data_IF_277838423046
#
_entry.id   IF_277838423046
#
_cell.length_a   1.000
_cell.length_b   1.000
_cell.length_c   1.000
_cell.angle_alpha   90.00
_cell.angle_beta   90.00
_cell.angle_gamma   90.00
#
_symmetry.space_group_name_H-M   'P 1'
#
loop_
_entity.id
_entity.type
_entity.pdbx_description
1 polymer ?
#
# COMPACT_ATOMS: atom_id res chain seq x y z
N UNK A 1 -0.50 41.19 17.34
CA UNK A 1 -0.21 40.59 17.11
C UNK A 1 0.07 39.99 16.94
N UNK A 2 -0.05 40.41 16.91
CA UNK A 2 0.05 39.37 16.51
C UNK A 2 0.64 38.86 16.93
N UNK A 3 0.84 39.17 16.59
CA UNK A 3 1.27 38.06 16.45
C UNK A 3 1.74 37.40 16.70
N UNK A 4 1.33 37.33 17.65
CA UNK A 4 1.99 36.17 17.74
C UNK A 4 1.78 35.12 17.40
N UNK A 5 1.09 35.86 17.91
CA UNK A 5 0.81 34.68 17.79
C UNK A 5 0.89 34.37 17.19
N UNK A 6 0.59 34.69 17.33
CA UNK A 6 1.09 34.37 16.17
C UNK A 6 2.09 32.80 15.53
N UNK A 7 2.70 32.99 16.57
CA UNK A 7 4.12 31.89 16.80
C UNK A 7 3.93 30.29 16.75
N UNK A 8 2.77 30.16 17.02
CA UNK A 8 2.06 28.50 16.88
C UNK A 8 1.54 28.82 15.78
N UNK A 9 1.11 29.18 15.34
CA UNK A 9 -0.20 29.50 14.45
C UNK A 9 0.97 29.36 13.06
N UNK A 10 2.10 30.09 13.07
CA UNK A 10 3.19 29.88 12.17
C UNK A 10 3.53 28.79 11.71
N UNK A 11 3.58 28.23 12.85
CA UNK A 11 3.93 26.51 12.86
C UNK A 11 3.02 25.86 12.11
N UNK A 12 1.86 25.91 12.35
CA UNK A 12 0.82 25.23 11.20
C UNK A 12 0.55 25.88 9.89
N UNK A 13 0.67 27.13 10.11
CA UNK A 13 0.74 27.64 8.55
C UNK A 13 1.87 27.04 7.67
N UNK A 14 2.86 26.45 8.51
CA UNK A 14 4.23 26.39 7.03
C UNK A 14 4.01 25.12 7.07
N UNK A 15 2.70 24.28 7.21
CA UNK A 15 2.43 22.82 6.65
C UNK A 15 1.62 23.09 5.45
N UNK A 16 3.18 22.78 4.44
CA UNK A 16 3.24 23.13 3.08
C UNK A 16 1.80 22.23 2.36
N UNK A 17 1.84 20.90 2.89
CA UNK A 17 1.13 19.72 2.54
C UNK A 17 0.12 19.53 2.75
N UNK A 18 -0.86 19.62 2.34
CA UNK A 18 -2.24 19.18 3.25
C UNK A 18 -1.96 17.59 3.79
N UNK A 19 -3.02 17.26 4.86
CA UNK A 19 -2.39 15.49 5.37
C UNK A 19 -3.40 14.77 4.33
N UNK A 20 -2.95 13.99 3.68
CA UNK A 20 -3.62 13.08 2.93
C UNK A 20 -3.22 11.51 3.19
N UNK A 21 -3.81 10.82 3.19
CA UNK A 21 -3.89 9.29 3.42
C UNK A 21 -3.37 8.99 1.72
N UNK A 22 -3.03 8.16 1.80
CA UNK A 22 -2.50 7.18 0.46
C UNK A 22 -1.76 6.17 0.36
N UNK A 23 -2.17 5.30 -0.50
CA UNK A 23 -1.01 3.79 -0.49
C UNK A 23 0.37 4.20 -1.09
N UNK A 24 1.77 3.55 -0.89
CA UNK A 24 2.67 3.99 -1.01
C UNK A 24 2.82 2.86 -1.82
N UNK A 25 3.36 3.76 -3.08
CA UNK A 25 3.40 2.98 -4.56
C UNK A 25 4.35 3.64 -5.08
N UNK A 26 5.17 3.10 -6.33
CA UNK A 26 5.46 3.62 -7.54
C UNK A 26 5.16 4.42 -8.69
N UNK A 27 5.51 4.72 -9.60
CA UNK A 27 4.56 5.82 -10.43
C UNK A 27 3.68 4.97 -10.92
N UNK A 28 3.75 3.89 -11.30
CA UNK A 28 2.67 2.51 -11.97
C UNK A 28 1.82 2.07 -11.14
N UNK A 29 2.09 2.63 -9.54
CA UNK A 29 0.94 2.40 -8.48
C UNK A 29 0.98 0.80 -8.28
N UNK A 30 1.95 0.71 -8.46
CA UNK A 30 3.10 -0.68 -8.04
C UNK A 30 3.82 -0.72 -6.64
N UNK A 31 3.64 -1.15 -5.72
CA UNK A 31 3.97 -1.70 -4.56
C UNK A 31 5.16 -3.31 -5.05
N UNK A 32 6.18 -3.02 -4.56
CA UNK A 32 7.07 -4.71 -4.56
C UNK A 32 7.50 -5.18 -3.63
N UNK A 33 6.71 -6.22 -3.57
CA UNK A 33 6.63 -6.84 -2.10
C UNK A 33 7.90 -7.93 -2.70
N UNK A 34 8.73 -8.27 -1.93
CA UNK A 34 9.81 -9.28 -2.03
C UNK A 34 9.27 -10.08 -1.15
N UNK A 35 9.55 -11.41 -1.11
CA UNK A 35 8.98 -12.46 -0.79
C UNK A 35 10.54 -14.02 -0.03
N UNK A 36 11.12 -13.69 0.81
CA UNK A 36 12.16 -14.82 0.86
C UNK A 36 11.44 -16.12 1.44
N UNK A 37 11.72 -17.22 0.53
CA UNK A 37 11.73 -18.07 1.21
C UNK A 37 12.27 -18.71 2.12
N UNK A 38 11.72 -18.98 3.11
CA UNK A 38 12.98 -19.73 4.34
C UNK A 38 11.48 -20.62 5.00
N UNK A 39 12.37 -21.16 5.98
CA UNK A 39 11.38 -22.62 6.79
C UNK A 39 9.77 -22.42 7.39
N UNK A 40 9.58 -21.05 7.54
CA UNK A 40 8.36 -20.71 7.70
C UNK A 40 7.41 -21.57 6.62
N UNK A 41 6.37 -21.61 7.63
CA UNK A 41 5.28 -22.12 6.69
C UNK A 41 4.43 -20.74 5.97
N UNK A 42 4.36 -19.85 6.56
CA UNK A 42 3.16 -18.77 6.48
C UNK A 42 4.62 -17.47 6.38
N UNK A 43 4.70 -16.67 5.24
CA UNK A 43 5.22 -15.63 5.40
C UNK A 43 4.50 -14.38 4.72
N UNK A 44 4.94 -13.48 5.87
CA UNK A 44 4.05 -12.04 5.53
C UNK A 44 5.41 -10.92 4.62
N UNK A 45 3.62 -10.27 3.79
CA UNK A 45 4.58 -9.04 3.44
C UNK A 45 3.48 -7.94 4.06
N UNK A 46 4.05 -6.99 3.51
CA UNK A 46 3.75 -5.20 4.04
C UNK A 46 3.21 -4.65 2.83
N UNK A 47 2.00 -3.76 2.94
CA UNK A 47 2.02 -3.24 2.06
C UNK A 47 1.43 -2.05 2.74
N UNK A 48 2.39 -0.92 2.97
CA UNK A 48 2.07 0.53 3.24
C UNK A 48 1.39 1.61 2.85
N UNK A 49 0.75 2.05 3.89
CA UNK A 49 0.04 3.36 4.15
C UNK A 49 0.64 4.64 4.76
N UNK A 50 0.20 5.80 4.38
CA UNK A 50 1.01 6.98 5.05
C UNK A 50 0.26 7.96 4.82
N UNK A 51 0.20 9.31 5.65
CA UNK A 51 -0.11 10.66 5.68
C UNK A 51 0.96 11.49 5.06
N UNK A 52 0.11 12.11 4.12
CA UNK A 52 1.06 13.65 3.67
C UNK A 52 1.52 14.52 4.97
N UNK A 53 2.62 15.62 4.47
CA UNK A 53 2.47 16.73 5.20
C UNK A 53 3.83 16.70 5.95
N UNK A 54 4.05 17.60 6.66
CA UNK A 54 5.26 18.06 7.13
C UNK A 54 5.53 17.71 8.24
N UNK A 55 4.13 18.12 9.97
CA UNK A 55 3.78 17.82 10.84
C UNK A 55 2.86 16.54 11.21
N UNK A 56 3.45 15.81 12.50
CA UNK A 56 2.98 14.89 12.86
C UNK A 56 1.54 15.08 13.07
N UNK A 57 0.54 13.59 13.04
CA UNK A 57 -0.59 14.05 12.56
C UNK A 57 -0.90 14.01 14.03
N UNK A 58 -1.85 14.57 14.27
CA UNK A 58 -2.75 14.61 15.97
C UNK A 58 -3.87 13.93 16.32
N UNK A 59 -4.29 13.31 15.18
CA UNK A 59 -5.30 11.79 15.58
C UNK A 59 -4.80 10.83 15.24
N UNK A 60 -5.33 9.61 15.27
CA UNK A 60 -5.27 8.48 15.03
C UNK A 60 -5.88 7.90 13.58
N UNK A 61 -5.44 7.17 12.19
CA UNK A 61 -5.68 7.70 11.64
C UNK A 61 -6.12 5.69 11.50
N UNK A 62 -7.76 5.70 11.05
CA UNK A 62 -7.80 4.50 10.60
C UNK A 62 -8.45 4.12 8.95
N UNK A 63 -8.31 3.24 8.28
CA UNK A 63 -8.45 2.79 7.17
C UNK A 63 -9.22 1.14 6.98
N UNK A 64 -10.12 1.14 5.96
CA UNK A 64 -10.71 0.17 5.86
C UNK A 64 -10.00 -0.24 4.36
N UNK A 65 -9.42 -1.40 3.85
CA UNK A 65 -8.90 -1.37 2.44
C UNK A 65 -9.56 -2.72 2.43
N UNK A 66 -10.25 -2.56 0.77
CA UNK A 66 -10.60 -3.74 0.30
C UNK A 66 -9.90 -3.69 -0.93
N UNK A 67 -10.55 -5.22 -1.62
CA UNK A 67 -9.95 -5.72 -2.84
C UNK A 67 -10.36 -4.33 -4.36
N UNK A 68 -9.27 -4.39 -4.90
CA UNK A 68 -9.88 -3.55 -6.63
C UNK A 68 -9.30 -4.45 -7.95
N UNK A 69 -9.98 -5.34 -7.97
CA UNK A 69 -9.57 -6.24 -9.34
C UNK A 69 -9.65 -5.52 -10.39
N UNK A 70 -10.02 -4.41 -10.19
CA UNK A 70 -10.50 -3.31 -11.37
C UNK A 70 -9.12 -3.27 -11.66
N UNK A 71 -8.48 -2.60 -11.15
CA UNK A 71 -7.46 -1.74 -10.95
C UNK A 71 -6.34 -2.92 -11.88
N UNK A 72 -6.27 -4.27 -11.62
CA UNK A 72 -5.03 -4.82 -12.01
C UNK A 72 -5.63 -5.16 -14.11
N UNK A 73 -7.05 -5.32 -13.79
CA UNK A 73 -7.33 -5.39 -15.46
C UNK A 73 -7.05 -3.77 -16.52
N UNK A 74 -7.24 -3.23 -15.86
CA UNK A 74 -6.61 -1.67 -16.23
C UNK A 74 -5.08 -1.85 -16.65
N UNK A 75 -4.61 -2.09 -15.48
CA UNK A 75 -3.38 -2.42 -16.05
C UNK A 75 -2.79 -3.44 -16.90
N UNK A 76 -3.14 -4.33 -17.00
CA UNK A 76 -2.84 -5.57 -18.31
C UNK A 76 -3.33 -5.15 -18.97
N UNK A 77 -4.70 -4.10 -19.45
CA UNK A 77 -5.11 -3.69 -20.67
C UNK A 77 -4.11 -2.41 -21.34
N UNK A 78 -3.96 -1.89 -20.32
CA UNK A 78 -3.06 -0.38 -20.77
C UNK A 78 -1.43 -0.76 -21.05
N UNK A 79 -0.97 -2.03 -20.29
CA UNK A 79 0.14 -2.07 -20.09
C UNK A 79 0.77 -3.51 -21.90
N UNK A 80 -0.42 -3.95 -21.77
CA UNK A 80 -0.11 -5.30 -23.04
C UNK A 80 -1.24 -5.74 -24.22
N UNK A 81 -1.98 -4.47 -23.41
CA UNK A 81 -3.19 -4.49 -25.00
C UNK A 81 -4.13 -5.83 -24.90
N UNK A 82 -4.07 -6.21 -26.32
CA UNK A 82 -4.46 -7.41 -26.38
C UNK A 82 -3.53 -9.12 -26.36
N UNK A 83 -2.66 -8.54 -26.09
CA UNK A 83 -1.55 -9.96 -25.85
C UNK A 83 -1.89 -10.23 -24.60
N UNK A 84 -2.99 -10.76 -24.08
CA UNK A 84 -3.47 -11.71 -22.86
C UNK A 84 -2.78 -12.90 -22.56
N UNK A 85 -1.80 -13.23 -23.39
CA UNK A 85 -0.42 -14.09 -22.75
C UNK A 85 0.54 -13.56 -21.78
N UNK A 86 0.36 -12.04 -21.89
CA UNK A 86 1.80 -11.13 -21.31
C UNK A 86 0.95 -10.93 -19.65
N UNK A 87 -0.33 -10.71 -19.32
CA UNK A 87 -1.72 -10.27 -18.51
C UNK A 87 -1.01 -10.62 -17.55
N UNK A 88 -0.48 -10.11 -16.18
CA UNK A 88 -0.10 -10.16 -14.61
C UNK A 88 -1.41 -11.27 -14.41
N UNK A 89 -1.38 -11.76 -13.23
CA UNK A 89 -2.20 -12.68 -12.73
C UNK A 89 -2.39 -12.20 -11.36
N UNK A 90 -3.40 -12.35 -10.73
CA UNK A 90 -3.94 -12.10 -9.36
C UNK A 90 -3.96 -13.34 -8.65
N UNK A 91 -3.48 -13.23 -7.35
CA UNK A 91 -3.61 -14.66 -6.70
C UNK A 91 -5.03 -14.64 -5.98
N UNK A 92 -5.34 -15.79 -6.58
CA UNK A 92 -6.76 -16.72 -5.79
C UNK A 92 -6.69 -16.02 -4.11
N UNK A 93 -8.30 -16.07 -4.31
CA UNK A 93 -8.91 -16.60 -2.85
C UNK A 93 -8.47 -17.50 -2.46
N UNK A 94 -7.72 -17.40 -0.86
CA UNK A 94 -7.39 -18.77 -0.38
C UNK A 94 -5.68 -19.11 -0.43
N UNK A 95 -5.77 -18.35 -1.68
CA UNK A 95 -3.93 -18.74 -1.55
C UNK A 95 -3.18 -17.74 0.02
N UNK A 96 -3.88 -16.56 -0.09
CA UNK A 96 -3.58 -15.72 0.82
C UNK A 96 -4.49 -15.28 2.20
N UNK A 97 -4.00 -14.80 3.22
CA UNK A 97 -5.03 -13.67 4.05
C UNK A 97 -4.26 -12.21 4.47
N UNK A 98 -5.46 -11.55 4.33
CA UNK A 98 -4.86 -10.80 5.54
C UNK A 98 -5.07 -10.38 6.71
N UNK A 99 -4.06 -10.46 7.51
CA UNK A 99 -4.62 -10.76 9.32
C UNK A 99 -5.28 -9.54 9.80
N UNK A 100 -5.49 -7.91 8.99
CA UNK A 100 -6.88 -7.36 9.35
C UNK A 100 -6.97 -6.38 8.02
N UNK A 101 -8.47 -6.42 7.69
CA UNK A 101 -8.65 -5.39 6.64
C UNK A 101 -8.58 -4.15 7.35
N UNK A 102 -7.81 -3.81 8.64
CA UNK A 102 -8.32 -2.49 9.14
C UNK A 102 -6.55 -1.96 9.46
N UNK A 103 -6.51 -0.62 8.97
CA UNK A 103 -5.08 -0.65 8.90
C UNK A 103 -4.73 0.90 9.94
N UNK A 104 -3.90 0.78 11.07
CA UNK A 104 -4.02 2.26 11.82
C UNK A 104 -2.69 3.22 12.04
N UNK A 105 -2.70 3.92 11.82
CA UNK A 105 -1.69 4.93 12.29
C UNK A 105 -1.75 5.62 13.34
N UNK A 106 -1.11 5.44 14.44
CA UNK A 106 -1.29 6.20 15.56
C UNK A 106 -0.89 7.50 15.45
N UNK A 107 -1.27 8.57 16.82
CA UNK A 107 -1.32 9.45 16.62
C UNK A 107 -0.17 10.36 17.34
N UNK A 108 0.63 11.37 17.03
CA UNK A 108 1.97 11.82 17.02
C UNK A 108 3.01 11.09 16.34
N UNK A 109 3.16 10.50 15.50
CA UNK A 109 3.77 10.09 14.83
C UNK A 109 3.88 11.12 13.77
N UNK A 110 5.85 11.03 13.40
CA UNK A 110 6.11 11.80 12.35
C UNK A 110 5.89 11.17 10.88
N UNK A 111 4.73 11.83 10.04
CA UNK A 111 4.87 11.35 8.74
C UNK A 111 5.54 10.45 7.91
N UNK A 112 6.84 10.99 8.36
CA UNK A 112 8.14 10.47 7.62
C UNK A 112 8.60 9.25 8.03
N UNK A 113 8.43 8.91 8.89
CA UNK A 113 9.24 7.84 9.52
C UNK A 113 8.08 6.73 10.00
N UNK A 114 6.55 6.81 10.05
CA UNK A 114 5.65 5.66 10.25
C UNK A 114 4.80 5.73 9.16
N UNK A 115 4.32 4.62 9.24
CA UNK A 115 3.17 3.63 7.87
C UNK A 115 2.68 3.10 8.84
N UNK A 116 1.15 3.42 7.70
CA UNK A 116 -0.03 1.96 8.69
C UNK A 116 0.61 0.83 7.17
N UNK A 117 0.22 -0.62 8.00
CA UNK A 117 1.21 -1.49 7.56
C UNK A 117 -0.69 -2.26 7.39
N UNK A 118 -0.79 -2.64 6.14
CA UNK A 118 -1.48 -4.55 5.87
C UNK A 118 -0.78 -5.12 5.37
N UNK A 119 -0.69 -5.91 6.11
CA UNK A 119 0.28 -7.20 6.52
C UNK A 119 -0.95 -8.26 5.45
N UNK A 120 -0.30 -9.00 4.81
CA UNK A 120 -0.36 -10.19 3.56
C UNK A 120 0.42 -11.68 4.17
N UNK A 121 -0.41 -12.64 4.30
CA UNK A 121 -0.06 -13.66 4.69
C UNK A 121 0.13 -14.64 3.79
N UNK A 122 0.87 -15.31 3.18
CA UNK A 122 1.15 -16.54 2.22
C UNK A 122 1.60 -17.21 2.56
N UNK A 123 1.15 -18.58 2.25
CA UNK A 123 2.11 -19.58 2.05
C UNK A 123 3.09 -20.09 1.34
N UNK A 124 4.54 -20.24 2.12
CA UNK A 124 5.43 -20.25 1.50
C UNK A 124 5.57 -21.47 0.44
N UNK A 125 4.37 -22.46 0.40
CA UNK A 125 4.11 -23.31 -0.51
C UNK A 125 3.43 -22.88 -1.76
N UNK A 126 2.90 -21.77 -1.51
CA UNK A 126 2.37 -20.94 -2.84
C UNK A 126 3.17 -20.25 -3.70
N UNK A 127 4.25 -19.31 -2.40
CA UNK A 127 5.16 -18.65 -3.36
C UNK A 127 6.00 -19.49 -4.06
N UNK A 128 6.47 -20.68 -3.58
CA UNK A 128 7.11 -21.76 -4.19
C UNK A 128 7.03 -21.65 -5.82
N UNK A 129 5.28 -21.66 -5.92
CA UNK A 129 4.79 -22.57 -7.39
C UNK A 129 4.61 -20.90 -7.95
N UNK A 130 5.14 -19.85 -7.44
CA UNK A 130 4.94 -18.60 -8.75
C UNK A 130 5.72 -18.94 -9.86
N UNK A 131 5.45 -18.69 -11.12
CA UNK A 131 6.01 -18.84 -11.72
C UNK A 131 6.93 -17.73 -12.30
N UNK A 132 8.72 -17.60 -12.60
CA UNK A 132 8.97 -16.70 -12.88
C UNK A 132 8.79 -15.93 -13.62
N UNK A 133 8.03 -16.30 -15.05
CA UNK A 133 7.92 -16.03 -16.06
C UNK A 133 6.27 -15.09 -15.73
N UNK A 134 6.15 -14.73 -14.91
CA UNK A 134 4.55 -14.12 -14.81
C UNK A 134 4.54 -13.39 -13.62
N UNK A 135 4.03 -12.36 -13.19
CA UNK A 135 3.71 -11.45 -12.74
C UNK A 135 2.57 -11.84 -12.02
N UNK A 136 2.59 -11.44 -10.59
CA UNK A 136 1.07 -11.82 -9.88
C UNK A 136 1.31 -10.29 -8.47
N UNK A 137 0.11 -10.41 -8.46
CA UNK A 137 -0.08 -9.21 -7.58
C UNK A 137 -1.64 -9.58 -6.89
N UNK A 138 -1.79 -8.53 -6.09
CA UNK A 138 -3.03 -8.26 -5.49
C UNK A 138 -3.85 -6.91 -5.90
N UNK A 139 -4.32 -6.82 -5.84
CA UNK A 139 -4.94 -5.07 -5.74
C UNK A 139 -5.86 -4.80 -5.09
N UNK A 140 -5.86 -3.84 -4.18
CA UNK A 140 -6.08 -3.31 -2.88
C UNK A 140 -6.67 -1.79 -2.74
N UNK A 141 -7.45 -1.27 -2.30
CA UNK A 141 -7.75 0.02 -2.66
C UNK A 141 -8.70 0.65 -1.08
N UNK A 142 -8.52 1.77 -0.54
CA UNK A 142 -8.54 2.40 0.70
C UNK A 142 -9.93 2.26 0.34
N UNK A 143 -11.32 2.08 1.52
CA UNK A 143 -12.69 1.80 0.82
C UNK A 143 -12.87 3.15 1.71
N UNK A 144 -12.42 3.11 3.11
CA UNK A 144 -13.06 4.22 3.34
C UNK A 144 -12.11 4.97 4.18
N UNK A 145 -11.67 5.99 5.09
CA UNK A 145 -10.53 6.46 5.97
C UNK A 145 -10.97 7.64 6.85
N UNK A 146 -10.58 8.04 8.58
CA UNK A 146 -10.55 8.69 9.05
C UNK A 146 -9.10 9.25 9.45
N UNK A 147 -8.96 10.35 10.10
CA UNK A 147 -9.81 11.57 10.24
C UNK A 147 -9.56 12.31 8.30
N UNK A 148 -8.13 12.26 7.90
CA UNK A 148 -8.12 13.12 6.86
C UNK A 148 -8.64 12.40 5.49
N UNK A 149 -8.16 13.28 3.99
CA UNK A 149 -9.01 12.82 3.22
C UNK A 149 -8.18 11.73 2.66
N UNK A 150 -8.31 10.84 1.64
CA UNK A 150 -7.87 10.26 0.84
C UNK A 150 -7.68 10.68 -0.26
N UNK A 151 -6.11 10.33 -0.66
CA UNK A 151 -5.14 11.18 -1.99
C UNK A 151 -5.83 9.96 -3.06
N UNK A 152 -6.73 10.65 -3.85
CA UNK A 152 -7.64 9.86 -5.04
C UNK A 152 -7.01 9.15 -5.95
N UNK A 153 -5.49 10.05 -6.43
CA UNK A 153 -4.38 9.38 -6.83
C UNK A 153 -4.09 8.04 -6.56
N UNK A 154 -4.00 7.80 -5.46
CA UNK A 154 -2.96 7.22 -4.87
C UNK A 154 -3.93 6.24 -3.79
N UNK A 155 -5.07 6.06 -3.65
CA UNK A 155 -5.92 5.52 -3.02
C UNK A 155 -5.79 3.63 -3.18
N UNK A 156 -5.62 3.59 -4.22
CA UNK A 156 -5.25 1.88 -4.94
C UNK A 156 -3.79 1.37 -4.90
N UNK A 157 -4.00 0.09 -5.07
CA UNK A 157 -1.72 -0.47 -5.07
C UNK A 157 -1.93 -1.45 -5.58
N UNK A 158 -1.27 -1.46 -6.43
CA UNK A 158 -1.39 -2.92 -7.09
C UNK A 158 0.28 -3.42 -6.37
N UNK A 159 -0.39 -4.71 -5.52
CA UNK A 159 0.88 -5.18 -4.53
C UNK A 159 1.67 -6.26 -5.35
N UNK A 160 3.12 -5.60 -5.65
CA UNK A 160 3.14 -6.92 -6.63
C UNK A 160 3.91 -8.27 -5.87
N UNK A 161 3.95 -9.26 -5.56
CA UNK A 161 4.34 -10.46 -4.98
C UNK A 161 5.17 -10.95 -5.79
N UNK A 162 7.17 -11.05 -5.71
CA UNK A 162 7.83 -11.84 -6.22
C UNK A 162 8.40 -12.06 -5.31
N UNK A 163 9.59 -13.17 -5.64
CA UNK A 163 9.99 -14.32 -4.97
C UNK A 163 11.75 -13.37 -4.69
N UNK A 164 12.35 -13.05 -3.28
CA UNK A 164 13.29 -12.83 -3.70
C UNK A 164 14.83 -13.86 -4.49
N UNK A 165 15.71 -13.57 -5.03
CA UNK A 165 16.26 -14.07 -5.98
C UNK A 165 15.93 -14.56 -6.77
N UNK A 166 14.51 -14.16 -7.23
CA UNK A 166 14.19 -14.55 -8.52
C UNK A 166 15.46 -14.17 -9.77
N UNK A 167 15.87 -13.52 -9.73
CA UNK A 167 17.26 -12.90 -10.98
C UNK A 167 18.69 -13.40 -10.45
N UNK A 168 18.50 -14.37 -9.44
CA UNK A 168 19.93 -14.64 -9.16
C UNK A 168 20.25 -15.77 -10.06
#
# INVERSE_FOLDING_TARGET
>A
SLVACSNGDEFFKDERYKKMIYAISDNEQIFHAEFELNNEEDIIGVQPFAVSGTNPIDQDVHLNIEKDPELLTEYNYNTYMDETDKYARELKDGDYSLLSSIVEIKAGVNPSYEVGKLQVKIKTSIIEKLSVDSAYFLSFRIKEATPYEINEEKRNVLFRIYKKNQYA
#
